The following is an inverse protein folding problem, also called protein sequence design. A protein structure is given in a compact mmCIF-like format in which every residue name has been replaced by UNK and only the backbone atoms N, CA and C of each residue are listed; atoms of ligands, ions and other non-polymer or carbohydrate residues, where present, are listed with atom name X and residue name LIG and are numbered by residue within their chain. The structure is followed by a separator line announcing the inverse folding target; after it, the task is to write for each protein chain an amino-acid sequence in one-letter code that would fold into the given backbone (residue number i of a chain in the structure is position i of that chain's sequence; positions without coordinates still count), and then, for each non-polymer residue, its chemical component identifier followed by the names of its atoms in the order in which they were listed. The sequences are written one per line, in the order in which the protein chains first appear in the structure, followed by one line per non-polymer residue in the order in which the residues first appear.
data_IF_295410742438
#
_entry.id   IF_295410742438
#
_cell.length_a   1.000
_cell.length_b   1.000
_cell.length_c   1.000
_cell.angle_alpha   90.00
_cell.angle_beta   90.00
_cell.angle_gamma   90.00
#
_symmetry.space_group_name_H-M   'P 1'
#
loop_
_entity.id
_entity.type
_entity.pdbx_description
1 polymer ?
#
# COMPACT_ATOMS: atom_id res chain seq x y z
N UNK A 1 9.08 -20.14 -15.75
CA UNK A 1 9.34 -18.71 -16.20
C UNK A 1 10.66 -18.31 -15.04
N UNK A 2 11.75 -17.77 -15.91
CA UNK A 2 13.14 -17.83 -14.84
C UNK A 2 12.87 -15.76 -14.27
N UNK A 3 12.68 -15.67 -13.26
CA UNK A 3 12.57 -14.66 -12.68
C UNK A 3 14.56 -13.72 -12.12
N UNK A 4 14.57 -13.16 -13.26
CA UNK A 4 15.90 -12.34 -12.68
C UNK A 4 16.18 -11.87 -11.52
N UNK A 5 17.54 -12.09 -10.74
CA UNK A 5 17.98 -11.85 -9.22
C UNK A 5 17.57 -10.75 -9.47
N UNK A 6 18.09 -9.97 -8.10
CA UNK A 6 18.52 -8.18 -8.03
C UNK A 6 20.40 -8.45 -8.73
N UNK A 7 20.90 -9.51 -8.90
CA UNK A 7 22.32 -9.63 -8.88
C UNK A 7 22.36 -9.52 -10.29
N UNK A 8 21.98 -10.23 -10.85
CA UNK A 8 21.70 -10.27 -12.66
C UNK A 8 21.49 -8.97 -13.12
N UNK A 9 20.32 -8.49 -12.24
CA UNK A 9 20.09 -6.89 -12.93
C UNK A 9 20.86 -6.23 -12.70
N UNK A 10 21.49 -6.19 -11.56
CA UNK A 10 22.93 -4.87 -11.61
C UNK A 10 23.96 -5.19 -12.34
N UNK A 11 24.03 -6.76 -12.82
CA UNK A 11 25.26 -6.85 -13.22
C UNK A 11 24.48 -6.30 -14.58
N UNK A 12 23.99 -6.87 -15.22
CA UNK A 12 23.48 -6.23 -16.65
C UNK A 12 23.56 -4.78 -16.31
N UNK A 13 23.26 -3.73 -15.75
CA UNK A 13 23.34 -2.54 -15.40
C UNK A 13 24.75 -1.93 -15.63
N UNK A 14 25.81 -2.77 -15.47
CA UNK A 14 27.28 -2.75 -15.28
C UNK A 14 27.48 -1.73 -14.43
N UNK A 15 28.57 -1.63 -13.54
CA UNK A 15 29.15 -0.98 -12.42
C UNK A 15 28.96 0.59 -13.01
N UNK A 16 29.63 0.94 -13.77
CA UNK A 16 30.15 2.02 -14.02
C UNK A 16 28.37 3.14 -15.00
N UNK A 17 27.55 2.15 -14.88
CA UNK A 17 26.67 2.96 -14.94
C UNK A 17 25.75 4.35 -14.39
N UNK A 18 26.63 4.33 -13.37
CA UNK A 18 25.88 5.51 -12.15
C UNK A 18 27.07 6.68 -12.44
N UNK A 19 27.69 6.61 -13.07
CA UNK A 19 28.94 7.55 -13.55
C UNK A 19 28.67 8.41 -14.49
N UNK A 20 28.12 7.76 -15.45
CA UNK A 20 27.65 7.81 -16.79
C UNK A 20 25.87 8.25 -16.85
N UNK A 21 25.58 8.33 -15.68
CA UNK A 21 23.59 8.42 -15.82
C UNK A 21 23.53 10.37 -16.14
N UNK A 22 22.88 10.31 -16.92
CA UNK A 22 21.75 11.77 -16.51
C UNK A 22 21.51 11.94 -15.74
N UNK A 23 21.23 13.04 -14.73
CA UNK A 23 21.06 13.34 -13.24
C UNK A 23 19.74 14.49 -13.39
N UNK A 24 19.01 14.30 -11.94
CA UNK A 24 17.73 15.56 -12.02
C UNK A 24 17.65 15.84 -11.14
N UNK A 25 18.29 16.66 -10.45
CA UNK A 25 19.40 16.80 -9.28
C UNK A 25 20.43 15.84 -8.79
N UNK A 26 19.74 15.28 -8.01
CA UNK A 26 20.84 14.12 -7.04
C UNK A 26 20.06 12.92 -7.61
N UNK A 27 19.46 12.59 -8.32
CA UNK A 27 18.62 11.18 -8.59
C UNK A 27 19.23 11.04 -10.22
N UNK A 28 20.05 9.95 -10.13
CA UNK A 28 20.43 9.67 -11.54
C UNK A 28 19.66 8.75 -12.05
N UNK A 29 19.61 9.10 -13.68
CA UNK A 29 18.43 8.49 -14.49
C UNK A 29 19.22 7.37 -15.36
N UNK A 30 18.32 5.92 -15.55
CA UNK A 30 18.83 5.37 -16.59
C UNK A 30 17.82 5.42 -17.14
N UNK A 31 18.38 5.12 -18.91
CA UNK A 31 18.07 5.30 -19.96
C UNK A 31 16.91 4.42 -20.06
N UNK A 32 16.67 3.36 -19.72
CA UNK A 32 15.98 2.09 -19.58
C UNK A 32 14.73 2.90 -19.10
N UNK A 33 15.03 3.37 -18.31
CA UNK A 33 13.67 3.80 -17.19
C UNK A 33 12.68 5.17 -17.94
N UNK A 34 13.87 5.71 -18.90
CA UNK A 34 12.93 6.71 -19.86
C UNK A 34 11.77 6.14 -20.68
N UNK A 35 12.16 4.88 -21.29
CA UNK A 35 11.13 4.53 -22.43
C UNK A 35 9.92 4.40 -22.00
N UNK A 36 8.94 4.78 -22.39
CA UNK A 36 7.40 4.48 -22.14
C UNK A 36 7.48 2.50 -22.90
N UNK A 37 6.39 2.15 -22.56
CA UNK A 37 5.95 0.59 -23.07
C UNK A 37 5.79 0.67 -24.39
N UNK A 38 5.32 1.55 -25.32
CA UNK A 38 5.29 1.79 -26.56
C UNK A 38 6.41 2.02 -27.31
N UNK A 39 7.64 2.37 -26.74
CA UNK A 39 8.93 2.57 -27.20
C UNK A 39 9.76 1.39 -26.96
N UNK A 40 9.60 1.11 -25.75
CA UNK A 40 10.10 -0.50 -25.36
C UNK A 40 9.60 -1.53 -26.16
N UNK A 41 8.45 -1.27 -26.57
CA UNK A 41 8.03 -2.41 -28.10
C UNK A 41 8.73 -2.30 -29.49
N UNK A 42 8.81 -1.40 -29.82
CA UNK A 42 9.00 -0.17 -30.86
C UNK A 42 10.83 -1.45 -30.78
N UNK A 43 11.38 -1.11 -30.14
CA UNK A 43 12.83 -1.21 -29.75
C UNK A 43 13.32 -3.01 -29.83
N UNK A 44 12.37 -4.21 -30.41
CA UNK A 44 12.91 -5.13 -30.99
C UNK A 44 13.47 -5.57 -31.54
N UNK A 45 14.43 -6.43 -31.72
CA UNK A 45 15.14 -6.75 -32.45
C UNK A 45 14.97 -8.32 -33.18
N UNK A 46 14.05 -8.85 -32.96
CA UNK A 46 13.47 -9.84 -33.67
C UNK A 46 12.08 -10.27 -33.16
N UNK A 47 11.33 -11.11 -34.09
CA UNK A 47 10.02 -11.76 -33.68
C UNK A 47 10.12 -12.63 -32.54
N UNK A 48 10.95 -12.86 -31.82
CA UNK A 48 10.66 -13.61 -30.48
C UNK A 48 10.73 -12.63 -29.66
N UNK A 49 12.08 -11.69 -29.53
CA UNK A 49 12.05 -10.92 -28.57
C UNK A 49 10.51 -9.84 -28.39
N UNK A 50 10.03 -9.60 -29.50
CA UNK A 50 9.02 -9.27 -29.83
C UNK A 50 7.77 -9.67 -28.96
N UNK A 51 7.47 -10.91 -29.16
CA UNK A 51 6.62 -11.70 -28.67
C UNK A 51 6.45 -11.66 -26.91
N UNK A 52 8.13 -11.95 -26.18
CA UNK A 52 7.89 -11.97 -25.17
C UNK A 52 8.11 -10.21 -24.63
N UNK A 53 8.42 -9.12 -24.85
CA UNK A 53 7.83 -8.03 -24.38
C UNK A 53 6.44 -7.77 -25.28
N UNK A 54 5.68 -8.57 -25.70
CA UNK A 54 3.94 -8.09 -25.85
C UNK A 54 3.59 -9.20 -24.71
N UNK A 55 3.75 -10.10 -24.67
CA UNK A 55 3.41 -11.04 -23.49
C UNK A 55 3.34 -10.12 -21.67
N UNK A 56 4.88 -9.55 -21.43
CA UNK A 56 4.63 -8.58 -20.42
C UNK A 56 4.20 -7.48 -20.55
N UNK A 57 3.78 -6.41 -21.53
CA UNK A 57 3.28 -5.66 -21.78
C UNK A 57 1.77 -5.94 -21.21
N UNK A 58 1.14 -6.83 -21.93
CA UNK A 58 -0.22 -7.12 -22.14
C UNK A 58 -0.47 -7.51 -20.36
N UNK A 59 0.43 -8.84 -19.48
CA UNK A 59 0.39 -9.27 -18.23
C UNK A 59 0.03 -7.66 -17.41
N UNK A 60 0.84 -6.84 -17.64
CA UNK A 60 0.96 -5.29 -17.11
C UNK A 60 -0.26 -4.52 -17.19
N UNK A 61 -1.10 -4.96 -18.33
CA UNK A 61 -1.88 -4.12 -18.43
C UNK A 61 -3.08 -4.49 -17.81
N UNK A 62 -3.40 -6.21 -17.73
CA UNK A 62 -4.28 -6.71 -17.25
C UNK A 62 -3.66 -6.12 -15.79
N UNK A 63 -2.75 -6.58 -15.05
CA UNK A 63 -2.94 -6.17 -13.62
C UNK A 63 -3.22 -4.56 -13.52
N UNK A 64 -2.78 -3.75 -14.48
CA UNK A 64 -3.67 -2.25 -14.21
C UNK A 64 -4.97 -2.10 -14.46
N UNK A 65 -5.69 -2.56 -15.10
CA UNK A 65 -6.89 -2.63 -15.35
C UNK A 65 -7.76 -3.32 -13.98
N UNK A 66 -7.14 -4.45 -13.58
CA UNK A 66 -7.87 -5.16 -12.18
C UNK A 66 -7.84 -3.87 -11.39
N UNK A 67 -6.51 -2.83 -10.79
CA UNK A 67 -6.06 -2.01 -10.03
C UNK A 67 -7.17 -0.91 -9.84
N UNK A 68 -7.49 -0.32 -11.25
CA UNK A 68 -8.09 0.18 -11.85
C UNK A 68 -10.22 0.40 -11.44
N UNK A 69 -10.35 -0.93 -11.43
CA UNK A 69 -11.12 -1.59 -11.42
C UNK A 69 -11.63 -1.40 -9.81
N UNK A 70 -10.65 -1.52 -8.83
CA UNK A 70 -10.60 -1.79 -7.79
C UNK A 70 -10.74 -0.80 -6.98
N UNK A 71 -9.71 0.53 -7.09
CA UNK A 71 -10.12 1.84 -6.75
C UNK A 71 -11.22 2.36 -7.40
N UNK A 72 -11.65 2.50 -8.50
CA UNK A 72 -12.68 2.78 -8.93
C UNK A 72 -14.04 2.43 -7.59
N UNK A 73 -14.10 1.01 -7.68
CA UNK A 73 -15.19 0.99 -7.08
C UNK A 73 -15.08 1.47 -5.15
N UNK A 74 -13.65 1.18 -4.64
CA UNK A 74 -12.89 1.79 -3.57
C UNK A 74 -13.10 3.71 -3.17
N UNK A 75 -13.37 4.27 -4.68
CA UNK A 75 -13.70 5.52 -4.71
C UNK A 75 -14.96 5.75 -4.59
N UNK A 76 -16.12 4.98 -5.02
CA UNK A 76 -17.69 5.00 -5.16
C UNK A 76 -17.85 4.52 -3.66
N UNK A 77 -17.58 3.46 -2.84
CA UNK A 77 -17.48 3.45 -1.54
C UNK A 77 -17.21 4.66 -0.73
N UNK A 78 -16.11 5.06 -0.80
CA UNK A 78 -15.61 6.21 0.03
C UNK A 78 -16.58 7.18 0.22
N UNK A 79 -16.63 7.92 -1.55
CA UNK A 79 -17.46 8.73 -1.67
C UNK A 79 -18.73 8.78 -0.71
N UNK A 80 -19.90 7.41 -1.16
CA UNK A 80 -20.71 7.10 -0.11
C UNK A 80 -20.60 7.61 1.43
N UNK A 81 -19.50 6.80 1.95
CA UNK A 81 -19.23 7.02 3.45
C UNK A 81 -18.92 8.54 3.96
N UNK A 82 -18.09 9.06 3.12
CA UNK A 82 -17.80 10.46 3.22
C UNK A 82 -19.04 11.80 3.28
N UNK A 83 -20.28 11.15 2.29
CA UNK A 83 -21.48 12.14 2.66
C UNK A 83 -22.69 11.72 3.58
N UNK A 84 -22.14 10.16 4.39
CA UNK A 84 -22.89 10.28 5.27
C UNK A 84 -22.58 10.50 6.72
N UNK A 85 -21.01 10.90 6.55
CA UNK A 85 -20.27 11.18 7.90
C UNK A 85 -19.03 11.74 7.68
N UNK A 86 -18.95 13.26 6.90
CA UNK A 86 -17.86 13.88 6.56
C UNK A 86 -17.15 14.45 7.86
N UNK A 87 -17.09 13.97 8.90
CA UNK A 87 -16.38 14.30 10.24
C UNK A 87 -15.33 12.97 10.56
N UNK A 88 -15.60 11.89 10.08
CA UNK A 88 -14.59 10.67 10.33
C UNK A 88 -13.35 11.03 9.70
N UNK A 89 -12.12 11.16 10.47
CA UNK A 89 -11.23 10.83 9.78
C UNK A 89 -10.52 9.63 8.70
N UNK A 90 -11.45 8.65 9.30
CA UNK A 90 -10.86 7.22 8.70
C UNK A 90 -11.83 7.04 7.13
N UNK A 91 -12.91 8.19 6.79
CA UNK A 91 -13.72 8.12 5.45
C UNK A 91 -12.56 9.21 4.91
N UNK A 92 -12.31 10.15 5.39
CA UNK A 92 -11.26 11.20 4.41
C UNK A 92 -10.02 10.28 4.30
N UNK A 93 -9.25 9.28 5.19
CA UNK A 93 -8.18 8.17 4.29
C UNK A 93 -8.48 7.29 3.60
N UNK A 94 -9.52 6.63 3.23
CA UNK A 94 -10.33 5.90 2.38
C UNK A 94 -10.34 6.66 1.25
N UNK A 95 -10.74 7.79 1.28
CA UNK A 95 -11.26 8.23 -0.04
C UNK A 95 -9.53 8.79 -0.23
N UNK A 96 -8.87 9.98 -0.18
CA UNK A 96 -7.22 9.74 -0.58
C UNK A 96 -6.60 8.89 -0.82
N UNK A 97 -6.54 7.48 -0.18
CA UNK A 97 -5.71 6.68 -0.34
C UNK A 97 -6.98 5.85 -1.76
N UNK A 98 -8.05 5.62 -1.93
CA UNK A 98 -9.08 5.94 -3.42
C UNK A 98 -8.22 6.68 -4.60
N UNK A 99 -8.73 8.32 -4.56
CA UNK A 99 -8.47 8.77 -5.58
C UNK A 99 -6.65 8.81 -5.79
N UNK A 100 -5.50 8.30 -4.81
CA UNK A 100 -4.32 7.91 -5.34
C UNK A 100 -3.90 6.69 -6.09
N UNK A 101 -4.68 5.74 -5.73
CA UNK A 101 -5.03 4.69 -6.05
C UNK A 101 -5.14 4.65 -7.82
N UNK A 102 -6.15 5.65 -8.23
CA UNK A 102 -7.20 5.37 -9.00
C UNK A 102 -6.27 6.12 -9.99
N UNK A 103 -5.57 7.27 -9.62
CA UNK A 103 -4.58 8.27 -10.36
C UNK A 103 -3.49 7.36 -10.45
N UNK A 104 -2.87 6.40 -10.16
CA UNK A 104 -2.13 5.94 -10.27
C UNK A 104 -2.23 4.48 -11.46
N UNK A 105 -4.19 3.70 -11.49
CA UNK A 105 -3.94 2.98 -12.56
C UNK A 105 -4.30 3.80 -13.57
N UNK A 106 -4.60 4.94 -13.10
CA UNK A 106 -4.87 5.74 -14.90
C UNK A 106 -3.50 6.46 -15.56
N UNK A 107 -2.60 6.19 -14.83
CA UNK A 107 -1.47 7.10 -14.94
C UNK A 107 -0.36 5.57 -15.54
N UNK A 108 -0.73 4.32 -15.42
CA UNK A 108 -0.05 3.06 -15.67
C UNK A 108 -0.94 3.28 -17.02
N UNK A 109 -2.41 2.65 -16.99
CA UNK A 109 -2.84 2.56 -18.55
C UNK A 109 -2.32 3.77 -19.27
N UNK A 110 -2.18 4.63 -19.12
CA UNK A 110 -1.74 5.93 -20.23
C UNK A 110 -0.04 5.09 -20.69
N UNK A 111 0.74 4.44 -20.15
CA UNK A 111 1.71 4.20 -20.73
C UNK A 111 1.83 3.34 -21.92
N UNK A 112 0.50 3.47 -22.30
CA UNK A 112 0.01 2.12 -23.42
C UNK A 112 -0.10 3.67 -24.68
N UNK A 113 -0.19 4.40 -24.68
CA UNK A 113 0.20 5.56 -25.54
C UNK A 113 1.45 5.87 -25.86
N UNK A 114 1.38 6.43 -27.69
CA UNK A 114 2.88 6.61 -28.00
C UNK A 114 3.21 7.36 -27.34
N UNK A 115 2.89 8.58 -26.74
CA UNK A 115 3.31 9.72 -25.94
C UNK A 115 3.02 9.36 -23.97
N UNK A 116 2.67 8.05 -24.23
CA UNK A 116 2.81 7.53 -22.46
C UNK A 116 3.76 7.75 -21.48
N UNK A 117 3.26 7.89 -20.28
CA UNK A 117 4.44 8.43 -19.28
C UNK A 117 5.59 6.92 -19.38
N UNK A 118 6.63 7.96 -18.86
CA UNK A 118 7.62 6.42 -18.95
C UNK A 118 7.75 5.87 -18.03
N UNK A 119 8.45 4.68 -17.56
CA UNK A 119 8.38 3.38 -16.90
C UNK A 119 8.81 4.09 -15.56
N UNK A 120 9.63 5.51 -15.33
CA UNK A 120 10.35 5.92 -14.71
C UNK A 120 9.21 6.27 -13.31
N UNK A 121 8.22 7.65 -14.71
CA UNK A 121 7.17 8.08 -14.24
C UNK A 121 5.92 7.14 -13.96
N UNK A 122 5.80 6.24 -13.92
CA UNK A 122 4.87 4.97 -13.04
C UNK A 122 5.50 4.85 -12.13
N UNK A 123 7.28 4.20 -11.95
CA UNK A 123 7.55 3.73 -10.63
C UNK A 123 7.43 4.85 -9.59
N UNK A 124 7.30 6.16 -10.17
CA UNK A 124 7.47 7.23 -9.21
C UNK A 124 6.08 7.74 -8.70
N UNK A 125 4.98 7.36 -9.37
CA UNK A 125 3.57 7.84 -9.14
C UNK A 125 3.16 6.29 -7.90
N UNK A 126 3.64 5.05 -8.63
CA UNK A 126 3.36 3.77 -7.70
C UNK A 126 3.54 3.90 -6.46
N UNK A 127 5.44 4.07 -6.56
CA UNK A 127 5.64 4.27 -4.81
C UNK A 127 5.09 5.58 -3.95
N UNK A 128 4.70 6.79 -4.63
CA UNK A 128 3.98 7.79 -4.02
C UNK A 128 2.29 7.19 -4.12
N UNK A 129 2.07 6.32 -4.50
CA UNK A 129 0.57 6.14 -4.27
C UNK A 129 0.18 5.03 -3.06
N UNK A 130 1.60 4.21 -3.03
CA UNK A 130 1.45 2.66 -1.99
C UNK A 130 2.35 3.76 -0.59
N UNK A 131 2.72 4.42 -0.69
CA UNK A 131 3.30 5.33 0.49
C UNK A 131 2.25 6.31 1.00
N UNK A 132 1.18 6.81 0.24
CA UNK A 132 0.03 7.55 0.50
C UNK A 132 -0.87 6.62 1.14
N UNK A 133 -1.26 5.65 0.74
CA UNK A 133 -1.60 4.63 1.40
C UNK A 133 -1.52 3.70 2.72
N UNK A 134 -0.05 3.53 2.49
CA UNK A 134 1.31 3.17 4.14
C UNK A 134 0.12 4.46 5.25
N UNK A 135 0.84 5.73 4.83
CA UNK A 135 0.22 6.90 6.16
C UNK A 135 -1.28 6.49 6.08
N UNK A 136 -2.28 6.82 5.03
CA UNK A 136 -3.80 6.55 5.82
C UNK A 136 -4.34 5.50 6.70
N UNK A 137 -3.60 4.28 6.22
CA UNK A 137 -3.31 2.85 7.22
C UNK A 137 -3.18 3.02 8.63
N UNK A 138 -1.88 3.96 8.99
CA UNK A 138 -1.20 3.75 9.78
C UNK A 138 -2.26 5.34 10.07
N UNK A 139 -2.89 6.38 9.98
CA UNK A 139 -3.39 7.32 10.88
C UNK A 139 -4.64 6.73 11.33
N UNK A 140 -5.53 5.67 10.73
CA UNK A 140 -6.75 5.07 10.83
C UNK A 140 -6.45 4.12 12.04
N UNK A 141 -5.04 3.24 11.82
CA UNK A 141 -5.12 2.53 12.82
C UNK A 141 -4.46 3.33 14.24
N UNK A 142 -3.94 4.44 14.47
CA UNK A 142 -3.41 5.25 15.56
C UNK A 142 -4.80 6.01 16.14
N UNK A 143 -5.39 6.58 15.38
CA UNK A 143 -6.73 7.01 15.68
C UNK A 143 -7.22 6.11 16.43
N UNK A 144 -8.04 4.64 16.17
CA UNK A 144 -8.42 3.77 17.01
C UNK A 144 -7.79 3.52 18.13
N UNK A 145 -6.43 2.83 18.47
CA UNK A 145 -5.12 3.11 19.46
C UNK A 145 -5.64 3.96 20.44
N UNK A 146 -5.53 5.34 19.88
CA UNK A 146 -5.75 6.87 20.51
C UNK A 146 -7.44 6.47 20.86
N UNK A 147 -8.56 6.26 20.23
CA UNK A 147 -9.79 6.12 21.47
C UNK A 147 -9.98 5.35 22.25
N UNK A 148 -9.32 4.34 21.93
CA UNK A 148 -9.30 2.17 22.84
C UNK A 148 -7.96 2.94 23.98
N UNK A 149 -7.23 3.36 24.17
CA UNK A 149 -6.43 3.51 24.88
C UNK A 149 -7.01 5.25 26.08
N UNK A 150 -7.76 5.35 25.80
CA UNK A 150 -8.67 6.32 26.75
C UNK A 150 -8.39 8.03 26.71
N UNK A 151 -7.75 7.77 25.65
CA UNK A 151 -6.96 9.38 25.03
C UNK A 151 -5.54 8.86 25.51
N UNK A 152 -4.87 8.64 25.74
CA UNK A 152 -3.31 8.42 26.14
C UNK A 152 -2.68 9.38 25.17
N UNK A 153 -1.68 10.50 25.52
CA UNK A 153 -1.15 11.32 24.96
C UNK A 153 -0.08 10.84 24.29
N UNK A 154 0.74 9.45 24.84
CA UNK A 154 2.02 9.12 24.80
C UNK A 154 1.87 8.42 23.39
N UNK A 155 0.77 8.44 22.94
CA UNK A 155 0.70 8.16 21.22
C UNK A 155 1.10 8.72 20.30
N UNK A 156 1.05 9.97 20.53
CA UNK A 156 1.50 11.10 19.51
C UNK A 156 3.31 10.71 19.42
N UNK A 157 4.17 10.27 20.09
CA UNK A 157 5.23 9.58 19.73
C UNK A 157 5.39 8.84 18.59
N UNK A 158 4.27 8.44 18.03
CA UNK A 158 4.46 7.96 17.11
C UNK A 158 4.18 8.71 15.53
N UNK A 159 3.65 9.79 15.71
CA UNK A 159 3.50 10.61 14.73
C UNK A 159 4.93 10.93 14.20
N UNK A 160 6.22 11.53 14.37
CA UNK A 160 6.96 11.44 14.08
C UNK A 160 7.43 10.57 12.86
N UNK A 161 7.41 9.41 13.64
CA UNK A 161 7.87 8.19 12.83
C UNK A 161 7.01 7.54 11.91
N UNK A 162 5.95 7.81 11.78
CA UNK A 162 4.81 7.54 10.58
C UNK A 162 5.34 8.92 9.61
N UNK A 163 5.21 10.23 9.92
CA UNK A 163 5.43 11.10 9.42
C UNK A 163 7.12 10.93 8.43
N UNK A 164 7.94 10.92 9.00
CA UNK A 164 9.43 10.29 8.61
C UNK A 164 9.47 9.42 7.93
N UNK A 165 8.81 8.01 8.13
CA UNK A 165 8.93 6.78 7.10
C UNK A 165 8.24 6.99 6.00
N UNK A 166 7.39 7.95 5.40
CA UNK A 166 7.00 8.27 4.21
C UNK A 166 7.87 8.95 3.28
N UNK A 167 8.63 10.06 3.65
CA UNK A 167 9.78 10.96 2.64
C UNK A 167 10.48 9.93 2.42
N UNK A 168 11.19 9.34 3.67
CA UNK A 168 12.24 8.46 3.52
C UNK A 168 12.17 7.04 2.54
N UNK A 169 11.16 6.26 2.94
CA UNK A 169 11.02 5.56 1.74
C UNK A 169 10.49 5.95 0.44
N UNK A 170 9.95 7.05 0.23
CA UNK A 170 9.62 7.43 -0.90
C UNK A 170 10.90 7.46 -1.95
N UNK A 171 11.69 8.79 -1.02
CA UNK A 171 13.22 9.37 -1.80
C UNK A 171 14.21 8.38 -1.80
N UNK A 172 14.28 6.79 -1.27
CA UNK A 172 14.64 5.70 -1.71
C UNK A 172 14.35 5.05 -2.91
N UNK A 173 13.11 4.97 -2.66
CA UNK A 173 12.67 4.53 -4.28
C UNK A 173 12.55 5.23 -5.55
N UNK A 174 12.42 6.59 -5.45
CA UNK A 174 13.08 7.33 -6.37
C UNK A 174 13.95 7.34 -6.72
N UNK A 175 15.44 7.75 -6.25
CA UNK A 175 16.99 7.40 -6.12
C UNK A 175 17.01 6.17 -6.90
N UNK A 176 16.53 5.22 -6.65
CA UNK A 176 16.38 3.95 -7.59
C UNK A 176 16.06 3.67 -8.87
N UNK A 177 17.45 2.93 -9.39
CA UNK A 177 16.72 3.13 -10.78
C UNK A 177 15.46 2.39 -11.40
N UNK A 178 14.69 3.10 -12.41
CA UNK A 178 13.72 2.43 -12.87
C UNK A 178 14.43 2.12 -14.01
N UNK A 179 13.58 0.45 -14.69
CA UNK A 179 13.90 0.11 -15.80
C UNK A 179 13.04 -0.69 -16.10
N UNK A 180 12.82 -1.19 -17.65
CA UNK A 180 12.02 -2.22 -18.31
C UNK A 180 12.52 -2.94 -18.93
N UNK A 181 12.18 -4.34 -18.77
CA UNK A 181 12.60 -5.85 -19.29
C UNK A 181 11.59 -6.59 -19.74
N UNK A 182 11.68 -7.56 -20.43
CA UNK A 182 11.48 -8.22 -21.32
C UNK A 182 10.62 -9.02 -20.13
N UNK A 183 11.31 -9.67 -19.28
CA UNK A 183 11.51 -10.40 -17.91
C UNK A 183 10.26 -10.04 -17.19
N UNK A 184 10.17 -8.84 -16.89
CA UNK A 184 9.73 -8.12 -15.57
C UNK A 184 8.78 -7.51 -15.91
N UNK A 185 9.00 -6.75 -16.79
CA UNK A 185 7.98 -5.24 -17.52
C UNK A 185 8.76 -4.14 -16.56
N UNK A 186 8.13 -3.01 -16.48
CA UNK A 186 8.61 -2.00 -15.70
C UNK A 186 8.92 -2.08 -14.17
N UNK A 187 9.95 -2.01 -13.59
CA UNK A 187 10.52 -2.56 -11.79
C UNK A 187 11.44 -1.28 -11.51
N UNK A 188 11.20 -1.04 -10.24
CA UNK A 188 12.99 -0.45 -10.51
C UNK A 188 13.50 -1.37 -9.09
N UNK A 189 15.01 -0.76 -9.61
CA UNK A 189 15.93 -2.19 -8.41
C UNK A 189 16.55 -1.41 -6.87
N UNK A 190 15.74 -1.57 -6.18
CA UNK A 190 15.83 -1.21 -4.91
C UNK A 190 17.14 -2.14 -4.32
N UNK A 191 17.49 -1.11 -3.20
CA UNK A 191 18.62 -1.27 -2.69
C UNK A 191 18.28 -2.62 -1.67
N UNK A 192 19.44 -2.98 -1.60
CA UNK A 192 19.60 -4.39 -0.34
C UNK A 192 19.08 -3.94 0.69
N UNK A 193 19.38 -2.88 1.79
CA UNK A 193 18.69 -2.09 2.71
C UNK A 193 17.10 -1.94 2.88
N UNK A 194 16.62 -1.49 1.29
CA UNK A 194 15.20 -1.14 1.34
C UNK A 194 14.31 -1.99 2.20
N UNK A 195 14.14 -3.47 2.09
CA UNK A 195 12.95 -4.32 2.85
C UNK A 195 13.01 -4.17 4.11
N UNK A 196 14.69 -4.04 5.27
CA UNK A 196 15.33 -3.78 6.26
C UNK A 196 14.49 -2.03 6.43
N UNK A 197 14.82 -1.51 5.78
CA UNK A 197 13.98 0.19 6.02
C UNK A 197 12.79 -0.04 5.81
N UNK A 198 11.90 -0.58 5.34
CA UNK A 198 10.45 -0.54 5.40
C UNK A 198 10.02 -1.59 6.58
N UNK A 199 10.41 -2.36 6.88
CA UNK A 199 10.64 -3.45 8.03
C UNK A 199 10.66 -2.53 9.37
N UNK A 200 11.75 -1.19 9.41
CA UNK A 200 12.02 -0.68 10.88
C UNK A 200 11.46 -0.11 10.77
N UNK A 201 10.50 1.09 9.62
CA UNK A 201 9.72 1.53 10.41
C UNK A 201 8.36 1.00 10.48
N UNK A 202 7.90 0.36 9.79
CA UNK A 202 6.11 -0.48 10.07
C UNK A 202 6.38 -1.58 11.35
N UNK A 203 7.24 -2.07 10.95
CA UNK A 203 6.86 -3.51 12.34
C UNK A 203 7.16 -2.29 14.13
N UNK A 204 7.77 -1.81 14.38
CA UNK A 204 7.45 -1.46 15.46
C UNK A 204 6.33 -0.76 15.81
N UNK A 205 5.81 0.32 15.11
CA UNK A 205 4.25 0.56 14.97
C UNK A 205 3.20 -0.51 14.79
N UNK A 206 3.50 -1.59 14.06
CA UNK A 206 2.53 -2.81 13.95
C UNK A 206 2.37 -3.34 15.16
N UNK A 207 3.64 -3.91 15.62
CA UNK A 207 4.01 -4.24 16.71
C UNK A 207 3.31 -3.75 17.99
N UNK A 208 3.32 -2.55 17.99
CA UNK A 208 2.93 -1.83 19.50
C UNK A 208 1.46 -1.81 18.85
N UNK A 209 0.74 -1.33 18.13
CA UNK A 209 -0.57 -1.45 17.88
C UNK A 209 -0.53 -2.77 17.90
N UNK A 210 -0.55 -3.82 17.28
CA UNK A 210 -1.28 -4.77 17.99
C UNK A 210 -1.13 -5.49 19.49
N UNK A 211 0.42 -4.99 20.13
CA UNK A 211 0.35 -4.98 21.64
C UNK A 211 -0.62 -3.99 22.26
N UNK A 212 -1.35 -2.78 22.55
CA UNK A 212 -2.48 -1.90 22.41
C UNK A 212 -4.05 -2.56 22.39
N UNK A 213 -3.93 -3.57 20.84
CA UNK A 213 -5.34 -3.94 21.06
C UNK A 213 -5.34 -5.22 21.69
N UNK A 214 -4.24 -5.99 21.94
CA UNK A 214 -4.09 -7.24 22.53
C UNK A 214 -4.46 -6.80 24.30
N UNK A 215 -3.79 -6.05 24.89
CA UNK A 215 -4.17 -5.08 26.30
C UNK A 215 -5.52 -5.29 26.00
N UNK A 216 -6.30 -4.21 25.55
CA UNK A 216 -7.77 -4.01 26.05
C UNK A 216 -8.16 -4.84 25.36
N UNK A 217 -8.14 -5.70 24.69
CA UNK A 217 -9.41 -7.31 24.00
C UNK A 217 -9.03 -8.28 25.99
N UNK A 218 -7.58 -8.34 26.36
CA UNK A 218 -7.67 -8.70 27.09
C UNK A 218 -8.01 -8.36 28.54
N UNK A 219 -8.29 -6.83 28.73
CA UNK A 219 -9.15 -6.39 29.57
C UNK A 219 -10.39 -6.34 29.72
N UNK A 220 -11.19 -6.16 28.88
CA UNK A 220 -12.44 -6.52 28.40
C UNK A 220 -12.84 -7.80 28.58
N UNK A 221 -12.07 -8.90 27.92
CA UNK A 221 -12.66 -10.42 28.14
C UNK A 221 -12.68 -10.62 29.84
N UNK A 222 -11.51 -10.10 30.76
CA UNK A 222 -11.75 -10.28 32.06
C UNK A 222 -13.21 -9.56 32.38
N UNK A 223 -13.60 -8.39 32.02
CA UNK A 223 -14.35 -7.58 32.62
C UNK A 223 -16.28 -8.26 32.30
N UNK A 224 -15.59 -8.16 31.09
CA UNK A 224 -17.73 -8.69 30.64
C UNK A 224 -17.83 -10.23 30.20
N UNK A 225 -16.47 -10.98 30.48
CA UNK A 225 -17.11 -12.64 30.27
C UNK A 225 -17.20 -12.77 28.60
N UNK A 226 -17.36 -14.26 28.11
CA UNK A 226 -17.33 -14.82 26.73
C UNK A 226 -17.92 -14.70 25.56
N UNK A 227 -19.29 -13.78 26.03
CA UNK A 227 -19.99 -13.80 24.98
C UNK A 227 -20.15 -12.54 24.46
N UNK A 228 -20.05 -11.56 25.44
CA UNK A 228 -19.91 -9.93 24.79
C UNK A 228 -18.00 -9.68 24.07
N UNK A 229 -17.72 -10.67 24.47
CA UNK A 229 -15.92 -10.99 24.19
C UNK A 229 -16.22 -11.19 22.75
N UNK A 230 -16.80 -12.41 22.42
CA UNK A 230 -16.88 -12.62 20.93
C UNK A 230 -17.28 -12.35 20.22
N UNK A 231 -18.35 -11.39 20.29
CA UNK A 231 -18.72 -10.42 19.73
C UNK A 231 -17.90 -8.85 19.00
N UNK A 232 -17.19 -8.70 20.33
CA UNK A 232 -16.35 -7.65 20.11
C UNK A 232 -14.93 -7.82 19.75
N UNK A 233 -14.62 -9.55 20.04
CA UNK A 233 -13.38 -9.88 19.42
C UNK A 233 -13.72 -10.18 18.09
N UNK A 234 -14.70 -10.34 17.20
CA UNK A 234 -14.80 -11.04 15.96
C UNK A 234 -14.71 -9.82 14.87
N UNK A 235 -14.96 -8.68 15.97
CA UNK A 235 -15.10 -7.33 14.79
C UNK A 235 -13.91 -6.42 15.16
N UNK A 236 -13.40 -6.81 16.36
CA UNK A 236 -11.76 -5.64 16.53
C UNK A 236 -10.72 -6.69 16.07
N UNK A 237 -10.71 -7.74 16.83
CA UNK A 237 -9.48 -8.58 16.23
C UNK A 237 -9.12 -8.96 14.65
N UNK A 238 -10.24 -8.85 14.08
CA UNK A 238 -10.15 -8.94 12.82
C UNK A 238 -9.45 -7.90 11.33
N UNK A 239 -9.42 -6.95 12.13
CA UNK A 239 -8.88 -5.65 12.01
C UNK A 239 -7.67 -5.43 12.50
N UNK A 240 -7.87 -5.44 13.63
CA UNK A 240 -6.51 -5.09 14.45
C UNK A 240 -4.96 -6.62 13.97
N UNK A 241 -5.21 -7.58 13.79
CA UNK A 241 -4.71 -8.47 13.15
C UNK A 241 -4.84 -8.80 12.26
N UNK A 242 -5.43 -9.31 11.36
CA UNK A 242 -5.49 -9.38 9.88
C UNK A 242 -4.93 -7.65 9.05
N UNK A 243 -4.92 -7.11 9.59
CA UNK A 243 -4.04 -5.88 8.93
C UNK A 243 -2.73 -5.72 8.54
N UNK A 244 -1.98 -6.07 9.96
CA UNK A 244 -0.58 -6.12 10.02
C UNK A 244 0.10 -7.05 9.78
N UNK A 245 -0.71 -8.50 9.43
CA UNK A 245 -0.17 -9.91 8.91
C UNK A 245 0.19 -9.65 7.69
N UNK A 246 -0.48 -9.43 6.20
CA UNK A 246 -0.29 -9.11 5.41
C UNK A 246 1.26 -8.10 5.03
N UNK A 247 1.23 -7.09 5.87
CA UNK A 247 2.11 -6.03 5.75
C UNK A 247 3.75 -6.69 6.23
N UNK A 248 3.48 -8.26 7.15
CA UNK A 248 4.77 -8.69 7.67
C UNK A 248 4.88 -9.70 6.86
N UNK A 249 3.89 -10.46 6.16
CA UNK A 249 4.43 -11.17 5.65
C UNK A 249 5.37 -11.14 4.46
N UNK A 250 4.54 -9.54 3.46
CA UNK A 250 5.17 -9.12 2.48
C UNK A 250 6.39 -8.53 2.49
N UNK A 251 6.50 -7.87 3.41
CA UNK A 251 7.80 -7.39 3.96
C UNK A 251 9.08 -8.68 4.33
N UNK A 252 8.90 -9.90 4.30
CA UNK A 252 9.67 -11.09 4.58
C UNK A 252 9.44 -11.65 3.21
N UNK A 253 8.75 -11.75 2.38
CA UNK A 253 8.38 -12.40 0.71
C UNK A 253 9.61 -11.34 0.31
N UNK A 254 9.68 -10.26 0.55
CA UNK A 254 10.53 -8.77 -0.39
C UNK A 254 12.21 -9.34 -0.17
N UNK A 255 12.69 -9.18 1.71
CA UNK A 255 13.31 -9.21 2.17
C UNK A 255 14.11 -10.89 1.59
N UNK A 256 13.36 -11.82 1.59
CA UNK A 256 13.99 -12.95 1.19
C UNK A 256 14.00 -13.03 -0.40
N UNK A 257 13.74 -12.58 -1.40
CA UNK A 257 13.11 -12.39 -2.68
C UNK A 257 12.80 -13.48 -2.76
N UNK A 258 11.84 -13.74 -2.27
CA UNK A 258 10.88 -15.06 -2.92
C UNK A 258 10.64 -15.35 -4.03
N UNK A 259 10.66 -14.11 -4.83
CA UNK A 259 10.25 -14.16 -6.45
C UNK A 259 11.37 -13.38 -7.26
N UNK A 260 12.20 -13.45 -6.59
CA UNK A 260 13.87 -12.29 -7.28
C UNK A 260 12.89 -11.42 -7.02
N UNK A 261 13.46 -10.13 -8.32
CA UNK A 261 13.28 -8.94 -8.57
C UNK A 261 11.61 -8.40 -8.20
N UNK A 262 10.58 -9.92 -8.84
CA UNK A 262 9.87 -9.93 -9.09
C UNK A 262 8.79 -9.77 -7.55
N UNK A 263 9.65 -10.11 -6.73
CA UNK A 263 9.13 -9.58 -4.95
C UNK A 263 8.64 -8.67 -4.75
N UNK A 264 9.20 -7.46 -5.53
CA UNK A 264 8.57 -5.77 -5.45
C UNK A 264 7.38 -5.95 -5.39
N UNK A 265 6.45 -6.71 -6.54
CA UNK A 265 5.48 -6.65 -6.77
C UNK A 265 4.12 -7.15 -5.70
N UNK A 266 4.41 -7.73 -4.91
CA UNK A 266 4.22 -7.52 -3.33
C UNK A 266 3.25 -7.00 -2.76
N UNK A 267 4.52 -5.85 -2.76
CA UNK A 267 4.04 -4.28 -2.20
C UNK A 267 2.83 -3.52 -2.83
N UNK A 268 2.33 -3.93 -4.15
CA UNK A 268 1.44 -3.52 -4.83
C UNK A 268 -0.05 -4.28 -4.24
N UNK A 269 0.31 -5.68 -4.19
CA UNK A 269 -0.97 -6.51 -3.48
C UNK A 269 -0.84 -6.10 -2.41
N UNK A 270 0.05 -6.01 -1.38
CA UNK A 270 0.11 -5.43 0.18
C UNK A 270 -0.85 -4.19 0.17
N UNK A 271 -0.95 -3.43 -0.90
CA UNK A 271 -1.26 -2.05 -0.79
C UNK A 271 -2.91 -2.07 -1.32
N UNK A 272 -3.33 -3.16 -2.54
CA UNK A 272 -4.41 -3.36 -2.52
C UNK A 272 -5.39 -4.00 -1.55
N UNK A 273 -4.97 -4.79 -1.05
CA UNK A 273 -5.84 -5.40 -0.45
C UNK A 273 -6.10 -4.86 1.42
N UNK A 274 -5.05 -4.10 1.56
CA UNK A 274 -5.14 -2.87 2.51
C UNK A 274 -5.97 -1.80 2.29
N UNK A 275 -5.98 -1.32 1.35
CA UNK A 275 -7.02 -0.49 0.27
C UNK A 275 -8.56 -0.80 0.90
N UNK A 276 -8.69 -2.02 0.09
CA UNK A 276 -9.37 -2.99 0.09
C UNK A 276 -10.71 -3.61 1.61
N UNK A 277 -9.58 -3.95 2.67
CA UNK A 277 -9.71 -4.55 3.57
C UNK A 277 -10.27 -2.98 4.51
N UNK A 278 -10.06 -1.86 4.66
CA UNK A 278 -9.85 -0.62 4.81
C UNK A 278 -10.84 0.19 4.87
N UNK A 279 -11.59 -0.39 3.59
CA UNK A 279 -13.04 0.65 3.06
C UNK A 279 -14.08 -0.10 3.37
N UNK A 280 -13.77 -1.74 3.19
CA UNK A 280 -14.89 -2.39 3.91
C UNK A 280 -15.05 -2.52 5.14
N UNK A 281 -13.72 -2.76 6.36
CA UNK A 281 -13.65 -2.11 7.61
C UNK A 281 -14.84 -1.07 7.85
N UNK A 282 -14.41 0.26 7.11
CA UNK A 282 -14.94 1.24 7.39
C UNK A 282 -16.59 1.73 7.15
N UNK A 283 -16.64 0.83 5.93
CA UNK A 283 -17.88 0.59 5.94
C UNK A 283 -18.86 -0.44 6.49
N UNK A 284 -18.90 -1.38 7.16
CA UNK A 284 -19.25 -2.09 8.04
C UNK A 284 -19.25 -1.40 9.44
N UNK A 285 -18.60 -0.56 10.26
CA UNK A 285 -18.98 0.39 11.39
C UNK A 285 -20.29 0.99 11.28
N UNK A 286 -19.64 1.83 9.79
CA UNK A 286 -21.36 2.31 9.31
C UNK A 286 -22.52 2.08 8.96
N UNK A 287 -22.90 0.74 9.12
CA UNK A 287 -23.78 -0.01 8.93
C UNK A 287 -24.41 -0.26 10.22
N UNK A 288 -23.19 -0.93 11.18
CA UNK A 288 -23.35 -1.42 12.35
C UNK A 288 -24.00 -0.18 13.72
N UNK A 289 -23.46 1.05 13.16
CA UNK A 289 -23.84 2.11 14.20
C UNK A 289 -25.46 2.44 14.01
N UNK A 290 -25.45 2.06 12.42
CA UNK A 290 -27.40 2.80 11.80
C UNK A 290 -28.29 1.30 12.73
N UNK A 291 -28.06 0.04 12.88
CA UNK A 291 -28.75 -0.52 13.20
C UNK A 291 -28.73 -0.98 14.81
N UNK A 292 -27.66 -0.43 15.38
CA UNK A 292 -28.27 0.19 17.17
C UNK A 292 -28.67 0.95 17.28
N UNK A 293 -28.82 2.35 16.42
CA UNK A 293 -29.73 3.68 16.94
C UNK A 293 -31.26 2.65 16.98
N UNK A 294 -31.66 1.67 16.11
CA UNK A 294 -32.96 1.90 15.84
C UNK A 294 -33.37 0.57 16.90
N UNK A 295 -32.40 -0.08 17.56
CA UNK A 295 -32.75 -0.71 18.89
C UNK A 295 -32.94 0.22 20.31
N UNK A 296 -31.88 0.82 20.53
CA UNK A 296 -32.46 1.60 21.94
C UNK A 296 -33.49 2.48 21.77
N UNK A 297 -34.60 2.70 20.86
CA UNK A 297 -35.19 3.87 21.22
C UNK A 297 -36.24 3.17 22.21
N UNK A 298 -36.11 2.60 23.34
CA UNK A 298 -37.34 1.80 24.36
C UNK A 298 -36.43 2.41 25.65
N UNK A 299 -34.89 2.27 26.27
CA UNK A 299 -34.74 1.72 27.15
C UNK A 299 -32.83 2.58 27.78
N UNK A 300 -33.31 3.91 28.12
CA UNK A 300 -32.09 4.46 28.77
C UNK A 300 -30.73 4.21 28.43
N UNK A 301 -30.46 5.38 27.62
CA UNK A 301 -28.60 5.13 26.84
C UNK A 301 -27.94 5.32 27.73
N UNK A 302 -26.77 3.83 27.36
CA UNK A 302 -25.66 4.16 28.06
C UNK A 302 -24.59 4.77 26.85
N UNK A 303 -23.86 5.48 27.33
CA UNK A 303 -22.73 6.53 26.91
C UNK A 303 -21.60 5.70 26.03
N UNK A 304 -21.78 4.53 26.06
CA UNK A 304 -20.55 3.51 25.44
C UNK A 304 -20.05 3.30 23.63
N UNK A 305 -21.15 3.89 23.12
CA UNK A 305 -21.33 3.01 21.53
C UNK A 305 -20.58 4.20 20.51
N UNK A 306 -19.73 5.07 21.18
CA UNK A 306 -19.12 6.48 20.20
C UNK A 306 -17.27 5.94 20.36
N UNK A 307 -17.37 4.94 20.50
CA UNK A 307 -15.66 4.55 20.65
C UNK A 307 -15.05 3.75 19.38
#
# INVERSE_FOLDING_TARGET
MYLATRNEVLIQLGHAWKQNATYFGSIPLHPLGEQSFYQFMLNSENAVDERARMIVVLRQHMIDVLVALLFAWNLVVSLRMLYRRPRVIATTCCLVQSVAGLLCAMTALATFHPDGPSCRVMVWTTTAAVRTGDLCVSIVLLQKAYLVTNRNRWLFVFIPLIVTAGPVLLYVSWSSPAIVTAGSGCIFVYPEYFPWLRFGFHAPMNIMLTGIFLDVAFQHWRQFGSDCWRQLARDGIQVGLIMPLPNLVCTFAIALEVVGIYSIMVLLVDWCVSSFLLVAHVNSMGQQANTAGCKMGKTSAPQLLIL
#
